data_IF_819324664486
#
_entry.id   IF_819324664486
#
_cell.length_a   1.000
_cell.length_b   1.000
_cell.length_c   1.000
_cell.angle_alpha   90.00
_cell.angle_beta   90.00
_cell.angle_gamma   90.00
#
_symmetry.space_group_name_H-M   'P 1'
#
loop_
_entity.id
_entity.type
_entity.pdbx_description
1 polymer ?
#
# COMPACT_ATOMS: atom_id res chain seq x y z
N UNK A 1 -42.03 -31.34 -5.87
CA UNK A 1 -43.58 -31.68 -6.02
C UNK A 1 -44.21 -29.97 -6.40
N UNK A 2 -43.10 -28.88 -6.18
CA UNK A 2 -43.01 -27.73 -6.70
C UNK A 2 -43.09 -27.06 -7.92
N UNK A 3 -42.90 -27.87 -8.62
CA UNK A 3 -42.83 -27.78 -10.01
C UNK A 3 -44.27 -28.16 -10.62
N UNK A 4 -45.04 -29.39 -9.96
CA UNK A 4 -45.95 -29.53 -10.76
C UNK A 4 -47.05 -28.79 -10.17
N UNK A 5 -47.26 -27.86 -9.68
CA UNK A 5 -48.14 -27.38 -9.31
C UNK A 5 -48.35 -25.52 -9.76
N UNK A 6 -47.56 -25.36 -10.57
CA UNK A 6 -47.52 -24.38 -11.28
C UNK A 6 -47.11 -22.78 -10.79
N UNK A 7 -46.59 -22.97 -9.57
CA UNK A 7 -45.90 -22.04 -8.14
C UNK A 7 -44.63 -21.51 -8.77
N UNK A 8 -43.46 -22.31 -9.38
CA UNK A 8 -42.56 -22.08 -10.02
C UNK A 8 -42.04 -22.38 -11.72
N UNK A 9 -41.10 -21.28 -12.18
CA UNK A 9 -40.67 -21.90 -13.31
C UNK A 9 -39.49 -22.50 -13.83
N UNK A 10 -38.92 -23.00 -14.43
CA UNK A 10 -38.07 -23.90 -14.32
C UNK A 10 -36.76 -23.31 -14.55
N UNK A 11 -36.77 -21.52 -15.01
CA UNK A 11 -36.21 -20.71 -14.89
C UNK A 11 -35.92 -20.12 -13.81
N UNK A 12 -36.68 -20.06 -12.75
CA UNK A 12 -36.48 -20.09 -11.58
C UNK A 12 -36.05 -20.58 -10.45
N UNK A 13 -36.26 -22.24 -11.01
CA UNK A 13 -35.20 -23.43 -10.09
C UNK A 13 -34.01 -23.08 -10.84
N UNK A 14 -34.13 -23.15 -11.86
CA UNK A 14 -32.04 -23.14 -12.28
C UNK A 14 -31.57 -21.97 -12.20
N UNK A 15 -31.92 -20.49 -11.59
CA UNK A 15 -31.22 -19.67 -11.25
C UNK A 15 -30.90 -19.72 -9.17
N UNK A 16 -32.06 -20.21 -8.98
CA UNK A 16 -32.00 -20.39 -7.78
C UNK A 16 -30.82 -21.70 -7.28
N UNK A 17 -30.72 -22.72 -8.05
CA UNK A 17 -29.64 -23.84 -8.04
C UNK A 17 -28.47 -23.37 -8.16
N UNK A 18 -28.41 -22.06 -9.00
CA UNK A 18 -26.92 -21.57 -9.39
C UNK A 18 -26.51 -20.34 -8.22
N UNK A 19 -27.53 -20.13 -7.63
CA UNK A 19 -27.25 -19.11 -6.53
C UNK A 19 -26.66 -20.15 -5.09
N UNK A 20 -27.25 -20.83 -5.27
CA UNK A 20 -26.75 -22.34 -4.13
C UNK A 20 -25.37 -22.92 -4.34
N UNK A 21 -24.97 -23.40 -6.02
CA UNK A 21 -24.08 -24.11 -6.21
C UNK A 21 -22.95 -22.93 -6.71
N UNK A 22 -22.61 -21.83 -6.61
CA UNK A 22 -21.99 -21.19 -7.29
C UNK A 22 -21.97 -19.93 -6.13
N UNK A 23 -21.72 -19.48 -4.85
CA UNK A 23 -21.66 -17.93 -4.05
C UNK A 23 -21.13 -17.36 -4.90
N UNK A 24 -21.77 -16.41 -5.37
CA UNK A 24 -21.11 -15.60 -6.06
C UNK A 24 -19.79 -14.77 -5.24
N UNK A 25 -18.68 -14.74 -5.77
CA UNK A 25 -17.04 -14.41 -5.47
C UNK A 25 -17.38 -12.81 -4.43
N UNK A 26 -17.72 -12.97 -3.25
CA UNK A 26 -17.77 -11.79 -1.97
C UNK A 26 -16.47 -10.87 -3.05
N UNK A 27 -17.12 -9.79 -3.28
CA UNK A 27 -16.39 -8.66 -4.01
C UNK A 27 -15.36 -8.07 -2.31
N UNK A 28 -13.95 -8.68 -3.13
CA UNK A 28 -13.36 -8.08 -1.73
C UNK A 28 -13.86 -6.41 -2.01
N UNK A 29 -14.66 -5.72 -1.08
CA UNK A 29 -14.58 -4.61 -0.77
C UNK A 29 -13.47 -3.86 -0.83
N UNK A 30 -12.70 -2.73 -2.24
CA UNK A 30 -11.82 -2.49 -1.83
C UNK A 30 -12.09 -1.39 -0.55
N UNK A 31 -10.58 -1.19 -0.25
CA UNK A 31 -10.37 -0.47 1.17
C UNK A 31 -10.87 0.99 0.25
N UNK A 32 -10.31 1.76 -0.96
CA UNK A 32 -10.61 2.71 -1.80
C UNK A 32 -12.33 2.83 -1.46
N UNK A 33 -13.22 1.90 -1.61
CA UNK A 33 -14.63 2.36 -1.79
C UNK A 33 -15.17 2.24 -0.21
N UNK A 34 -14.55 1.77 0.78
CA UNK A 34 -14.82 1.80 1.74
C UNK A 34 -15.08 3.41 2.64
N UNK A 35 -13.70 3.90 1.87
CA UNK A 35 -13.06 5.18 2.21
C UNK A 35 -14.20 6.01 1.51
N UNK A 36 -14.38 6.27 0.30
CA UNK A 36 -15.33 6.73 -0.54
C UNK A 36 -16.45 7.32 0.20
N UNK A 37 -17.70 5.94 0.71
CA UNK A 37 -18.35 6.27 1.58
C UNK A 37 -18.74 6.62 2.72
N UNK A 38 -17.64 6.61 3.05
CA UNK A 38 -17.26 7.55 4.33
C UNK A 38 -17.15 9.29 3.99
N UNK A 39 -16.32 9.43 2.76
CA UNK A 39 -15.57 10.81 2.50
C UNK A 39 -17.18 11.45 2.01
N UNK A 40 -18.03 10.99 1.58
CA UNK A 40 -19.35 11.69 1.11
C UNK A 40 -19.63 12.17 2.53
N UNK A 41 -19.99 11.90 3.47
CA UNK A 41 -20.86 12.10 4.62
C UNK A 41 -20.62 13.41 5.61
N UNK A 42 -19.02 13.72 5.08
CA UNK A 42 -18.68 14.85 6.47
C UNK A 42 -17.76 16.04 5.26
N UNK A 43 -18.73 17.14 4.80
CA UNK A 43 -17.93 18.07 4.42
C UNK A 43 -18.10 19.23 5.38
N UNK A 44 -17.56 18.89 7.37
CA UNK A 44 -17.47 20.26 7.48
C UNK A 44 -15.84 20.29 7.31
N UNK A 45 -15.50 21.41 7.10
CA UNK A 45 -14.21 21.81 7.24
C UNK A 45 -13.72 22.41 8.76
N UNK A 46 -13.39 21.22 9.35
CA UNK A 46 -12.88 21.87 10.85
C UNK A 46 -11.17 22.34 10.53
N UNK A 47 -10.96 22.82 11.39
CA UNK A 47 -9.45 23.95 11.29
C UNK A 47 -8.32 23.25 11.42
N UNK A 48 -7.55 23.36 10.71
CA UNK A 48 -6.50 22.25 9.53
C UNK A 48 -5.52 22.81 11.52
N UNK A 49 -5.27 21.45 12.35
CA UNK A 49 -3.83 20.87 13.17
C UNK A 49 -2.86 21.06 12.30
N UNK A 50 -1.77 21.60 12.71
CA UNK A 50 -0.51 21.61 12.35
C UNK A 50 0.22 20.33 12.83
N UNK A 51 0.01 19.06 12.59
CA UNK A 51 0.73 18.02 12.58
C UNK A 51 2.23 17.63 11.80
N UNK A 52 3.17 18.18 13.04
CA UNK A 52 4.81 18.02 12.04
C UNK A 52 4.79 16.78 11.19
N UNK A 53 3.89 15.52 11.19
CA UNK A 53 3.72 14.63 9.85
C UNK A 53 3.31 14.85 8.77
N UNK A 54 3.12 15.80 8.54
CA UNK A 54 2.38 16.13 6.86
C UNK A 54 1.21 15.37 6.83
N UNK A 55 0.77 14.78 7.27
CA UNK A 55 -0.58 13.49 6.76
C UNK A 55 -1.49 14.93 7.68
N UNK A 56 -2.67 14.54 7.35
CA UNK A 56 -4.17 15.38 7.50
C UNK A 56 -5.29 13.89 7.93
N UNK A 57 -5.70 13.85 8.88
CA UNK A 57 -6.58 12.59 9.06
C UNK A 57 -8.27 13.35 9.49
N UNK A 58 -8.93 13.05 8.63
CA UNK A 58 -10.55 13.83 8.71
C UNK A 58 -11.27 13.66 10.07
N UNK A 59 -11.44 14.25 10.62
CA UNK A 59 -12.53 14.20 12.02
C UNK A 59 -11.61 13.73 13.32
N UNK A 60 -10.43 13.98 13.14
CA UNK A 60 -9.41 13.87 14.27
C UNK A 60 -8.23 15.06 14.31
N UNK A 61 -9.12 16.12 15.40
CA UNK A 61 -7.76 17.14 15.70
C UNK A 61 -6.78 16.39 17.07
N UNK A 62 -5.53 16.54 17.07
CA UNK A 62 -4.72 16.66 18.24
C UNK A 62 -4.21 15.23 18.32
N UNK A 63 -4.28 14.30 17.61
CA UNK A 63 -4.11 12.87 17.87
C UNK A 63 -2.71 12.22 17.35
N UNK A 64 -1.98 12.18 18.05
CA UNK A 64 -0.95 11.16 17.99
C UNK A 64 -0.81 10.40 16.21
N UNK A 65 -0.02 10.63 15.67
CA UNK A 65 0.26 10.65 13.93
C UNK A 65 1.80 9.38 14.24
N UNK A 66 1.87 7.98 13.62
CA UNK A 66 2.37 7.11 13.54
C UNK A 66 2.23 6.76 11.85
N UNK A 67 3.36 6.89 11.44
CA UNK A 67 3.47 5.75 9.91
C UNK A 67 3.85 4.26 10.45
N UNK A 68 3.07 3.26 9.53
CA UNK A 68 2.89 1.53 10.00
C UNK A 68 4.62 1.29 9.51
N UNK A 69 4.64 0.84 10.50
CA UNK A 69 6.63 0.08 9.98
C UNK A 69 6.54 -0.81 8.68
N UNK A 70 4.99 -1.55 8.38
CA UNK A 70 4.89 -3.02 7.57
C UNK A 70 4.89 -2.23 6.16
N UNK A 71 4.55 -1.36 6.37
CA UNK A 71 4.46 -0.48 4.65
C UNK A 71 4.72 0.51 4.48
N UNK A 72 5.44 1.18 5.33
CA UNK A 72 6.22 2.72 5.11
C UNK A 72 5.65 3.62 4.39
N UNK A 73 4.61 4.23 4.45
CA UNK A 73 4.07 4.96 3.62
C UNK A 73 5.10 6.36 3.14
N UNK A 74 4.75 6.88 2.19
CA UNK A 74 5.95 7.79 1.56
C UNK A 74 4.97 8.95 1.06
N UNK A 75 5.24 10.19 1.42
CA UNK A 75 4.62 11.52 0.22
C UNK A 75 4.05 10.93 -1.18
N UNK A 76 2.13 11.57 -1.05
CA UNK A 76 2.58 10.64 -2.74
C UNK A 76 2.07 9.45 -2.79
N UNK A 77 2.05 8.24 -1.93
CA UNK A 77 1.38 7.29 -1.62
C UNK A 77 -0.75 7.36 -1.42
N UNK A 78 -1.49 6.32 -1.95
CA UNK A 78 -2.71 6.76 -1.66
C UNK A 78 -2.33 6.08 0.12
N UNK A 79 -2.96 6.88 1.22
CA UNK A 79 -3.40 6.43 2.85
C UNK A 79 -4.15 6.57 3.40
N UNK A 80 -4.25 5.60 4.57
CA UNK A 80 -5.23 5.47 5.25
C UNK A 80 -5.07 5.40 6.77
N UNK A 81 -5.28 6.30 7.84
CA UNK A 81 -5.46 6.15 8.62
C UNK A 81 -6.16 4.97 9.49
N UNK A 82 -5.24 4.12 10.73
CA UNK A 82 -5.93 3.30 11.11
C UNK A 82 -6.19 3.47 12.97
N UNK A 83 -7.05 3.26 13.41
CA UNK A 83 -6.95 4.31 15.01
C UNK A 83 -6.88 3.07 15.81
N UNK A 84 -5.85 3.42 17.00
CA UNK A 84 -5.19 2.56 17.41
C UNK A 84 -5.85 2.42 18.99
N UNK A 85 -5.80 1.57 19.72
CA UNK A 85 -6.58 1.68 21.39
C UNK A 85 -5.10 2.27 21.75
N UNK A 86 -5.41 3.21 22.21
CA UNK A 86 -4.45 3.86 23.25
C UNK A 86 -3.01 4.53 22.71
N UNK A 87 -2.71 4.45 21.22
CA UNK A 87 -1.84 4.86 20.66
C UNK A 87 -1.61 5.92 19.81
N UNK A 88 -3.32 6.75 19.56
CA UNK A 88 -3.49 7.48 18.20
C UNK A 88 -3.75 7.05 17.31
N UNK A 89 -3.62 7.52 16.01
CA UNK A 89 -3.61 6.86 14.49
C UNK A 89 -2.59 6.69 13.74
N UNK A 90 -2.16 4.92 13.51
CA UNK A 90 -1.47 4.67 12.76
C UNK A 90 -1.39 4.72 11.27
N UNK A 91 -1.01 5.34 9.98
CA UNK A 91 -1.01 5.93 8.41
C UNK A 91 -0.25 4.27 8.50
N UNK A 92 -1.37 3.80 7.07
CA UNK A 92 -0.55 3.06 6.14
C UNK A 92 -0.85 3.61 4.94
N UNK A 93 -0.23 2.62 4.41
CA UNK A 93 -0.61 2.29 2.60
C UNK A 93 -1.86 1.79 2.32
N UNK A 94 -2.60 2.20 1.03
CA UNK A 94 -3.90 1.64 1.29
C UNK A 94 -3.60 -0.06 0.86
N UNK A 95 -3.03 -0.54 0.02
CA UNK A 95 -2.34 -1.42 -0.88
C UNK A 95 -1.61 -2.54 0.44
N UNK A 96 -1.79 -2.11 1.71
CA UNK A 96 -0.84 -2.71 2.66
C UNK A 96 -2.04 -4.43 3.09
N UNK A 97 -0.70 -4.77 2.86
CA UNK A 97 -1.71 -6.85 3.23
C UNK A 97 -2.01 -6.77 4.55
N UNK A 98 -1.65 -6.34 5.36
CA UNK A 98 -2.26 -6.01 6.62
C UNK A 98 -3.96 -5.36 6.80
N UNK A 99 -3.72 -4.49 6.16
CA UNK A 99 -5.24 -3.50 6.36
C UNK A 99 -6.39 -5.12 5.38
N UNK A 100 -5.64 -5.92 4.62
CA UNK A 100 -6.79 -6.79 4.03
C UNK A 100 -6.62 -8.16 4.98
N UNK A 101 -6.41 -8.33 6.23
CA UNK A 101 -6.74 -8.98 7.43
C UNK A 101 -7.93 -8.95 8.08
N UNK A 102 -8.15 -7.39 8.27
CA UNK A 102 -9.08 -6.82 9.07
C UNK A 102 -10.61 -7.69 9.18
N UNK A 103 -10.74 -7.74 10.39
CA UNK A 103 -12.05 -7.78 10.93
C UNK A 103 -13.15 -6.44 9.78
N UNK A 104 -14.28 -7.09 10.24
CA UNK A 104 -15.28 -5.69 10.02
C UNK A 104 -15.52 -4.99 10.89
N UNK A 105 -15.22 -5.01 12.58
CA UNK A 105 -14.98 -4.19 13.48
C UNK A 105 -14.12 -3.77 13.44
N UNK A 106 -12.49 -3.54 12.87
CA UNK A 106 -11.64 -3.36 12.32
C UNK A 106 -11.34 -2.05 11.68
N UNK A 107 -12.03 -2.55 10.28
CA UNK A 107 -12.06 -1.50 9.46
C UNK A 107 -13.38 -0.92 9.64
N UNK A 108 -14.24 -0.40 10.49
CA UNK A 108 -14.67 0.72 11.30
C UNK A 108 -13.89 1.43 11.86
N UNK A 109 -12.85 1.47 12.14
CA UNK A 109 -11.73 2.28 12.84
C UNK A 109 -10.42 2.81 11.44
N UNK A 110 -11.01 2.46 10.06
CA UNK A 110 -10.17 3.41 9.46
C UNK A 110 -10.78 4.67 8.87
N UNK A 111 -10.10 5.48 9.02
CA UNK A 111 -10.79 7.13 8.22
C UNK A 111 -9.67 7.36 7.47
N UNK A 112 -10.24 8.34 6.93
CA UNK A 112 -9.41 8.63 5.54
C UNK A 112 -8.55 9.73 6.03
N UNK A 113 -7.12 9.67 5.27
CA UNK A 113 -6.34 10.37 5.70
C UNK A 113 -5.67 10.86 4.07
N UNK A 114 -4.88 11.94 3.84
CA UNK A 114 -4.01 12.91 2.63
C UNK A 114 -2.75 13.56 3.22
N UNK A 115 -1.65 13.46 2.08
CA UNK A 115 -0.61 14.03 2.65
C UNK A 115 -0.98 15.55 2.21
N UNK A 116 -0.54 16.69 3.46
CA UNK A 116 -0.78 17.91 2.78
C UNK A 116 0.59 18.72 3.39
N UNK A 117 1.44 19.36 3.66
CA UNK A 117 2.48 19.78 3.76
C UNK A 117 4.05 18.63 4.48
N UNK A 118 4.69 18.01 3.65
CA UNK A 118 5.44 17.30 3.82
C UNK A 118 7.05 17.49 3.05
N UNK A 119 7.03 18.96 3.23
CA UNK A 119 8.60 19.85 2.68
C UNK A 119 9.40 18.90 3.69
N UNK A 120 10.34 18.55 3.59
CA UNK A 120 12.25 19.06 3.96
C UNK A 120 11.84 17.16 5.21
N UNK A 121 10.90 16.53 5.43
CA UNK A 121 11.24 15.05 5.53
C UNK A 121 11.48 14.02 4.57
N UNK A 122 12.44 13.25 4.94
CA UNK A 122 13.09 12.25 3.96
C UNK A 122 12.11 10.71 5.06
N UNK A 123 12.24 9.33 3.90
CA UNK A 123 11.19 8.51 4.53
C UNK A 123 12.09 6.84 3.66
N UNK A 124 12.31 5.90 4.77
CA UNK A 124 12.55 5.40 4.62
C UNK A 124 11.66 4.10 3.43
N UNK A 125 12.70 3.33 2.56
CA UNK A 125 11.73 2.79 1.67
C UNK A 125 12.54 1.48 1.66
N UNK A 126 12.44 0.27 1.75
CA UNK A 126 12.98 -1.14 0.71
C UNK A 126 12.64 -1.06 -0.82
N UNK A 127 13.45 -1.59 -1.11
CA UNK A 127 13.42 -2.18 -2.28
C UNK A 127 14.06 -3.81 -2.84
N UNK A 128 13.50 -4.44 -3.47
CA UNK A 128 13.96 -5.74 -3.61
C UNK A 128 14.17 -5.70 -5.16
N UNK A 129 15.39 -6.27 -5.54
CA UNK A 129 15.98 -6.38 -6.95
C UNK A 129 16.28 -7.25 -7.06
N UNK A 130 15.67 -8.30 -8.26
CA UNK A 130 15.98 -9.68 -9.04
C UNK A 130 16.70 -8.79 -10.25
N UNK A 131 18.08 -9.83 -10.60
CA UNK A 131 18.72 -9.51 -11.67
C UNK A 131 19.80 -10.51 -12.06
N UNK A 132 19.87 -10.56 -13.27
CA UNK A 132 20.63 -12.17 -13.71
C UNK A 132 22.09 -11.72 -12.94
N UNK A 133 22.83 -13.00 -12.37
CA UNK A 133 24.38 -12.93 -11.61
C UNK A 133 24.99 -12.75 -13.12
N UNK A 134 26.07 -11.72 -12.66
CA UNK A 134 26.89 -11.20 -13.06
C UNK A 134 28.12 -9.97 -12.78
N UNK A 135 29.45 -10.06 -13.11
CA UNK A 135 30.38 -9.29 -12.33
C UNK A 135 29.48 -7.81 -12.51
N UNK A 136 29.97 -7.65 -11.55
CA UNK A 136 29.91 -5.61 -11.63
C UNK A 136 28.12 -5.45 -11.04
N UNK A 137 27.48 -6.57 -11.37
CA UNK A 137 25.93 -6.07 -11.22
C UNK A 137 25.54 -5.24 -9.87
N UNK A 138 25.97 -5.58 -9.16
CA UNK A 138 25.31 -5.21 -7.61
C UNK A 138 26.31 -3.42 -7.75
N UNK A 139 27.30 -3.30 -7.75
CA UNK A 139 28.10 -1.93 -8.46
C UNK A 139 27.78 -0.83 -9.57
N UNK A 140 26.83 -1.62 -10.59
CA UNK A 140 26.40 -1.13 -11.47
C UNK A 140 25.07 0.13 -10.94
N UNK A 141 24.50 -0.55 -10.21
CA UNK A 141 22.81 -0.54 -8.72
C UNK A 141 23.54 0.68 -8.35
N UNK A 142 24.32 -0.23 -7.69
CA UNK A 142 25.07 1.46 -6.02
C UNK A 142 25.19 2.69 -7.07
N UNK A 143 26.37 2.60 -8.33
CA UNK A 143 26.66 3.83 -8.81
C UNK A 143 25.60 4.40 -9.67
N UNK A 144 23.92 4.06 -9.91
CA UNK A 144 23.29 4.62 -10.56
C UNK A 144 22.75 5.44 -9.63
N UNK A 145 22.71 4.31 -8.14
CA UNK A 145 21.49 4.86 -6.74
C UNK A 145 22.18 6.15 -6.28
N UNK A 146 23.52 6.22 -6.27
CA UNK A 146 24.79 7.54 -5.94
C UNK A 146 24.32 8.53 -6.79
N UNK A 147 24.29 7.91 -8.15
CA UNK A 147 23.97 9.59 -8.82
C UNK A 147 22.80 10.17 -8.93
N UNK A 148 21.66 9.49 -8.53
CA UNK A 148 20.58 9.98 -7.87
C UNK A 148 20.39 11.06 -6.61
N UNK A 149 21.84 11.01 -6.40
CA UNK A 149 21.57 11.66 -4.54
C UNK A 149 20.79 11.02 -3.88
N UNK A 150 19.99 9.25 -3.83
CA UNK A 150 19.21 8.97 -2.65
C UNK A 150 20.20 8.35 -1.73
N UNK A 151 20.13 8.49 -0.46
CA UNK A 151 21.11 7.97 0.73
C UNK A 151 20.48 6.53 0.52
N UNK A 152 21.48 5.66 0.55
CA UNK A 152 21.34 3.90 0.98
C UNK A 152 21.96 4.47 2.63
N UNK A 153 20.93 3.28 3.17
CA UNK A 153 20.91 3.39 4.42
C UNK A 153 21.16 1.93 4.64
N UNK A 154 20.84 0.91 4.07
CA UNK A 154 21.36 -0.61 4.02
C UNK A 154 21.06 -1.54 2.60
N UNK A 155 22.18 -2.45 2.18
CA UNK A 155 22.12 -2.95 1.73
C UNK A 155 22.83 -4.56 1.48
N UNK A 156 22.06 -5.08 1.06
CA UNK A 156 21.83 -6.96 1.19
C UNK A 156 21.87 -7.74 -0.01
N UNK A 157 22.68 -8.14 -0.50
CA UNK A 157 23.24 -8.66 -1.93
C UNK A 157 23.72 -10.42 -1.74
N UNK A 158 22.56 -11.02 -2.21
CA UNK A 158 23.07 -12.68 -2.56
C UNK A 158 22.34 -13.36 -3.68
N UNK A 159 23.78 -13.94 -4.20
CA UNK A 159 23.58 -14.90 -5.64
C UNK A 159 23.42 -16.16 -5.13
N UNK A 160 22.24 -16.80 -6.00
CA UNK A 160 21.77 -18.12 -5.77
C UNK A 160 21.26 -18.29 -7.24
N UNK A 161 21.71 -19.52 -7.43
CA UNK A 161 21.10 -20.19 -9.09
C UNK A 161 20.67 -19.18 -9.93
N UNK A 162 22.25 -18.57 -10.52
CA UNK A 162 22.53 -17.23 -11.23
C UNK A 162 21.42 -16.20 -11.21
N UNK A 163 20.76 -16.37 -10.13
CA UNK A 163 20.29 -14.33 -9.66
C UNK A 163 20.80 -13.97 -8.88
N UNK A 164 20.96 -12.77 -9.00
CA UNK A 164 21.09 -12.01 -7.68
C UNK A 164 20.26 -11.16 -7.02
N UNK A 165 19.56 -11.34 -5.70
CA UNK A 165 18.54 -10.86 -5.01
C UNK A 165 19.11 -9.76 -4.35
N UNK A 166 19.22 -8.23 -4.19
CA UNK A 166 19.41 -7.04 -3.46
C UNK A 166 18.03 -6.61 -3.19
N UNK A 167 18.01 -6.45 -1.62
CA UNK A 167 17.31 -5.65 -0.75
C UNK A 167 18.29 -4.73 -0.55
N UNK A 168 17.56 -3.44 -0.70
CA UNK A 168 17.90 -2.20 -0.44
C UNK A 168 17.09 -1.05 0.81
N UNK A 169 17.83 -0.81 1.36
CA UNK A 169 17.02 0.12 2.73
C UNK A 169 17.43 1.65 1.89
N UNK A 170 16.55 2.35 1.51
CA UNK A 170 16.82 3.64 0.69
C UNK A 170 15.89 5.32 1.71
N UNK A 171 16.57 6.25 1.93
CA UNK A 171 16.24 7.14 2.00
C UNK A 171 15.25 8.04 0.94
N UNK A 172 13.85 8.64 0.94
CA UNK A 172 13.19 9.28 0.15
C UNK A 172 12.82 10.23 0.58
N UNK A 173 12.62 11.51 -0.59
CA UNK A 173 11.46 12.42 -0.28
C UNK A 173 10.09 12.02 -0.60
N UNK A 174 9.84 11.59 -1.88
CA UNK A 174 8.29 11.32 -2.30
C UNK A 174 8.25 9.86 -2.99
N UNK A 175 7.13 9.89 -3.67
CA UNK A 175 6.67 8.47 -4.45
C UNK A 175 7.61 8.66 -5.36
N UNK A 176 7.35 10.60 -6.53
CA UNK A 176 7.68 10.26 -7.65
C UNK A 176 9.29 10.48 -7.58
N UNK A 177 10.22 10.39 -6.83
CA UNK A 177 11.58 10.29 -6.49
C UNK A 177 12.18 8.82 -6.77
N UNK A 178 10.95 8.21 -5.96
CA UNK A 178 11.12 6.47 -6.00
C UNK A 178 11.10 6.16 -7.12
N UNK A 179 9.98 6.62 -7.71
CA UNK A 179 9.53 5.80 -9.25
C UNK A 179 10.77 6.34 -10.22
N UNK A 180 10.95 7.53 -9.94
CA UNK A 180 11.71 7.78 -11.33
C UNK A 180 13.56 6.34 -11.14
N UNK A 181 13.70 6.19 -9.78
CA UNK A 181 14.79 5.56 -9.47
C UNK A 181 14.27 4.18 -9.30
N UNK A 182 13.08 3.83 -9.81
CA UNK A 182 12.77 2.65 -9.90
C UNK A 182 12.98 1.66 -11.45
N UNK A 183 12.44 3.31 -12.33
CA UNK A 183 12.26 3.09 -13.67
C UNK A 183 14.04 3.33 -14.07
N UNK A 184 14.83 3.87 -13.50
CA UNK A 184 16.41 4.04 -14.14
C UNK A 184 16.54 2.61 -13.42
N UNK A 185 16.97 1.67 -12.40
CA UNK A 185 17.08 0.67 -11.76
C UNK A 185 16.86 -0.78 -12.87
N UNK A 186 15.35 -0.15 -13.48
CA UNK A 186 15.21 -1.11 -14.36
C UNK A 186 15.72 -1.28 -15.91
N UNK A 187 16.12 -0.17 -16.07
CA UNK A 187 16.83 0.15 -17.30
C UNK A 187 18.30 -0.30 -17.15
N UNK A 188 18.13 -0.90 -16.02
CA UNK A 188 20.38 -1.79 -16.50
C UNK A 188 20.26 -3.00 -16.65
N UNK A 189 21.01 -3.20 -17.92
CA UNK A 189 20.88 -4.63 -18.80
C UNK A 189 21.23 -5.76 -17.21
N UNK A 190 20.16 -6.46 -17.64
CA UNK A 190 20.13 -7.66 -16.96
C UNK A 190 19.31 -7.89 -15.22
N UNK A 191 18.54 -6.39 -15.37
CA UNK A 191 17.90 -6.27 -14.08
C UNK A 191 16.71 -6.86 -14.91
N UNK A 192 15.96 -7.75 -13.98
CA UNK A 192 14.51 -8.88 -14.05
C UNK A 192 13.30 -7.78 -13.73
N UNK A 193 13.60 -7.37 -12.05
CA UNK A 193 12.51 -6.83 -11.33
C UNK A 193 13.05 -5.87 -10.59
N UNK A 194 11.86 -5.26 -9.97
CA UNK A 194 12.36 -3.75 -8.91
C UNK A 194 11.12 -4.04 -8.66
N UNK A 195 10.85 -4.21 -7.43
CA UNK A 195 9.58 -4.27 -6.13
C UNK A 195 9.59 -3.55 -5.13
N UNK A 196 9.35 -2.44 -4.85
CA UNK A 196 8.78 -1.58 -3.20
C UNK A 196 8.46 -3.36 -2.52
N UNK A 197 8.87 -3.17 -1.45
CA UNK A 197 8.93 -4.19 -0.32
C UNK A 197 7.64 -3.20 0.75
N UNK A 198 6.11 -3.67 0.18
CA UNK A 198 5.30 -3.00 0.98
C UNK A 198 4.83 -3.63 2.37
N UNK A 199 5.33 -5.11 2.55
CA UNK A 199 4.94 -5.60 4.46
C UNK A 199 6.25 -7.10 3.64
N UNK A 200 6.59 -7.25 4.92
CA UNK A 200 7.18 -8.27 5.55
C UNK A 200 6.27 -8.56 6.82
#
# INVERSE_FOLDING_TARGET
>A
IALGAGSLTPVQVLNRLKEETHPAPKQEENIEDILNSKSNREHKVHPKSKNSSGVVINGLDGMSIRFAHCCKPVPGDPIVGFVTRGRGVTVHHTACPNLKSLSEEEKSRLLYAYWENYEEEVFQVKLHIIALDRPKITADIMTLVNDTKVHISAINSVSKNFHTNIDMSLEIANLSQLNILIDKIRSIKDVEDVKRSIAE
#
